data_IF_190832255912
#
_entry.id   IF_190832255912
#
_cell.length_a   1.000
_cell.length_b   1.000
_cell.length_c   1.000
_cell.angle_alpha   90.00
_cell.angle_beta   90.00
_cell.angle_gamma   90.00
#
_symmetry.space_group_name_H-M   'P 1'
#
loop_
_entity.id
_entity.type
_entity.pdbx_description
1 polymer ?
#
# COMPACT_ATOMS: atom_id res chain seq x y z
N UNK A 1 0.01 -5.32 5.40
CA UNK A 1 1.25 -5.04 6.99
C UNK A 1 1.62 -6.56 7.75
N UNK A 2 0.97 -7.41 7.76
CA UNK A 2 1.11 -8.63 8.40
C UNK A 2 2.40 -9.77 7.77
N UNK A 3 2.55 -9.52 6.57
CA UNK A 3 3.56 -9.96 5.60
C UNK A 3 5.14 -9.75 5.86
N UNK A 4 5.61 -8.48 6.16
CA UNK A 4 6.85 -8.12 6.30
C UNK A 4 7.69 -9.05 7.26
N UNK A 5 7.20 -9.44 8.25
CA UNK A 5 7.68 -10.31 9.36
C UNK A 5 8.33 -12.23 8.29
N UNK A 6 7.61 -12.18 7.81
CA UNK A 6 8.00 -13.49 7.42
C UNK A 6 8.21 -13.78 6.10
N UNK A 7 8.34 -12.53 5.39
CA UNK A 7 9.19 -12.51 3.99
C UNK A 7 10.51 -12.16 4.38
N UNK A 8 10.42 -11.18 5.05
CA UNK A 8 12.32 -10.87 5.87
C UNK A 8 12.66 -11.63 6.82
N UNK A 9 12.25 -12.48 7.26
CA UNK A 9 12.42 -13.75 8.20
C UNK A 9 13.23 -14.74 7.02
N UNK A 10 13.05 -15.16 5.85
CA UNK A 10 13.20 -15.85 4.83
C UNK A 10 14.61 -15.14 3.50
N UNK A 11 14.35 -14.23 4.25
CA UNK A 11 16.09 -13.36 3.33
C UNK A 11 16.91 -12.96 3.66
N UNK A 12 17.16 -13.57 5.30
CA UNK A 12 18.39 -13.97 6.49
C UNK A 12 18.77 -12.49 6.70
N UNK A 13 17.64 -11.33 6.90
CA UNK A 13 18.24 -9.98 7.66
C UNK A 13 18.62 -9.85 8.86
N UNK A 14 19.61 -9.46 9.25
CA UNK A 14 20.31 -9.20 10.93
C UNK A 14 19.10 -8.62 11.68
N UNK A 15 18.37 -8.50 11.25
CA UNK A 15 17.37 -7.19 12.50
C UNK A 15 15.97 -8.67 12.58
N UNK A 16 15.46 -8.35 14.12
CA UNK A 16 14.54 -9.59 14.27
C UNK A 16 13.01 -9.05 13.45
N UNK A 17 12.04 -9.83 12.90
CA UNK A 17 10.97 -9.49 12.51
C UNK A 17 9.78 -8.69 13.22
N UNK A 18 10.35 -8.82 14.58
CA UNK A 18 9.34 -7.51 15.57
C UNK A 18 10.42 -6.16 14.89
N UNK A 19 11.76 -6.33 15.23
CA UNK A 19 12.15 -4.94 14.84
C UNK A 19 11.99 -4.41 13.55
N UNK A 20 11.40 -4.44 12.88
CA UNK A 20 11.10 -4.14 11.10
C UNK A 20 9.70 -3.87 11.32
N UNK A 21 8.98 -4.78 11.57
CA UNK A 21 7.29 -4.03 12.07
C UNK A 21 7.40 -3.14 13.11
N UNK A 22 7.85 -2.86 14.04
CA UNK A 22 8.08 -1.98 14.85
C UNK A 22 8.74 -0.53 14.37
N UNK A 23 9.94 -0.74 13.18
CA UNK A 23 10.05 0.29 12.04
C UNK A 23 8.68 0.92 11.35
N UNK A 24 8.17 -0.49 11.07
CA UNK A 24 7.31 0.00 9.84
C UNK A 24 6.52 1.06 10.42
N UNK A 25 6.01 0.67 11.39
CA UNK A 25 4.89 0.92 12.04
C UNK A 25 5.06 2.57 12.74
N UNK A 26 6.04 2.65 13.46
CA UNK A 26 6.50 4.31 13.22
C UNK A 26 6.53 4.94 12.42
N UNK A 27 7.25 4.51 10.79
CA UNK A 27 7.06 5.46 9.91
C UNK A 27 5.69 5.52 9.43
N UNK A 28 5.15 4.42 9.55
CA UNK A 28 3.33 4.85 9.26
C UNK A 28 2.89 5.80 10.00
N UNK A 29 3.19 5.84 11.46
CA UNK A 29 2.85 6.99 12.33
C UNK A 29 3.41 8.05 11.47
N UNK A 30 4.55 8.74 11.67
CA UNK A 30 5.12 9.95 11.28
C UNK A 30 4.85 10.23 9.82
N UNK A 31 4.53 9.36 8.95
CA UNK A 31 3.59 9.84 7.25
C UNK A 31 2.14 10.25 7.49
N UNK A 32 1.41 9.82 8.43
CA UNK A 32 -0.13 10.24 8.87
C UNK A 32 -0.29 11.16 8.46
N UNK A 33 1.02 12.60 9.84
CA UNK A 33 1.14 13.68 9.66
C UNK A 33 0.97 14.56 8.44
N UNK A 34 2.12 14.56 7.93
CA UNK A 34 1.87 15.24 6.34
C UNK A 34 1.26 14.46 5.56
N UNK A 35 -0.12 13.77 5.55
CA UNK A 35 -1.03 13.14 4.95
C UNK A 35 -2.07 13.91 5.05
N UNK A 36 -2.03 14.40 5.98
CA UNK A 36 -3.46 15.64 5.86
C UNK A 36 -3.14 16.92 4.95
N UNK A 37 -2.19 17.32 5.45
CA UNK A 37 -1.40 18.05 4.35
C UNK A 37 -1.86 18.16 3.14
N UNK A 38 -0.79 16.73 2.65
CA UNK A 38 -0.44 16.67 1.38
C UNK A 38 -1.97 16.23 0.46
N UNK A 39 -2.76 15.80 1.26
CA UNK A 39 -4.14 15.60 0.38
C UNK A 39 -4.75 16.88 0.41
N UNK A 40 -4.78 17.94 0.93
CA UNK A 40 -6.01 19.06 1.13
C UNK A 40 -4.89 19.99 -0.61
N UNK A 41 -3.68 19.70 -0.26
CA UNK A 41 -2.83 21.03 -1.08
C UNK A 41 -2.88 20.17 -2.86
N UNK A 42 -2.51 18.79 -2.67
CA UNK A 42 -2.50 17.95 -4.22
C UNK A 42 -3.94 17.62 -4.80
N UNK A 43 -4.97 17.51 -4.21
CA UNK A 43 -5.96 17.30 -4.23
C UNK A 43 -6.51 15.44 -4.16
N UNK A 44 -7.74 14.85 -4.29
CA UNK A 44 -7.62 13.63 -3.51
C UNK A 44 -7.42 12.41 -4.91
N UNK A 45 -7.59 13.08 -5.76
CA UNK A 45 -7.46 12.21 -6.98
C UNK A 45 -6.29 11.68 -7.44
N UNK A 46 -5.04 13.41 -7.86
CA UNK A 46 -3.91 13.49 -7.65
C UNK A 46 -2.83 12.83 -6.88
N UNK A 47 -3.13 12.50 -5.85
CA UNK A 47 -3.11 11.92 -4.21
C UNK A 47 -2.46 10.42 -4.34
N UNK A 48 -3.93 9.92 -4.75
CA UNK A 48 -4.09 8.10 -4.85
C UNK A 48 -3.10 8.07 -6.16
N UNK A 49 -3.22 8.85 -7.55
CA UNK A 49 -2.75 7.93 -8.89
C UNK A 49 -1.08 8.45 -8.61
N UNK A 50 -0.51 9.33 -7.63
CA UNK A 50 0.98 9.45 -7.26
C UNK A 50 1.38 8.59 -6.27
N UNK A 51 0.27 8.17 -5.07
CA UNK A 51 0.98 7.21 -4.41
C UNK A 51 0.62 5.82 -5.04
N UNK A 52 -0.31 5.51 -5.98
CA UNK A 52 -0.21 3.88 -6.64
C UNK A 52 0.99 4.22 -7.36
N UNK A 53 1.15 4.92 -8.51
CA UNK A 53 2.27 5.13 -9.31
C UNK A 53 3.59 4.35 -8.72
N UNK A 54 3.77 5.35 -7.64
CA UNK A 54 5.13 4.79 -6.76
C UNK A 54 5.05 3.58 -6.07
N UNK A 55 4.05 3.21 -5.27
CA UNK A 55 3.85 1.99 -4.78
C UNK A 55 3.87 0.58 -5.91
N UNK A 56 3.22 0.89 -7.31
CA UNK A 56 3.40 -0.06 -8.25
C UNK A 56 4.96 -0.07 -8.83
N UNK A 57 5.97 0.75 -8.77
CA UNK A 57 7.25 0.31 -8.84
C UNK A 57 7.56 0.65 -7.84
N UNK A 58 7.82 0.21 -6.67
CA UNK A 58 8.43 -0.28 -5.42
C UNK A 58 7.92 -1.68 -5.60
N UNK A 59 7.05 -2.02 -5.32
CA UNK A 59 6.54 -3.43 -5.65
C UNK A 59 7.02 -4.27 -7.18
N UNK A 60 7.33 -3.57 -8.20
CA UNK A 60 7.86 -4.49 -9.12
C UNK A 60 9.58 -4.32 -9.56
N UNK A 61 9.89 -3.49 -8.28
CA UNK A 61 11.25 -3.80 -8.32
C UNK A 61 12.07 -3.87 -6.99
N UNK A 62 11.20 -4.03 -6.21
CA UNK A 62 11.38 -5.11 -5.15
C UNK A 62 11.07 -6.89 -5.61
N UNK A 63 9.34 -7.37 -5.94
CA UNK A 63 9.58 -8.29 -6.90
C UNK A 63 10.76 -9.13 -7.87
N UNK A 64 11.16 -8.02 -8.56
CA UNK A 64 12.28 -8.46 -9.42
C UNK A 64 13.98 -8.94 -8.51
N UNK A 65 13.80 -7.76 -7.73
CA UNK A 65 14.74 -7.72 -7.17
C UNK A 65 14.77 -9.41 -5.91
N UNK A 66 13.47 -9.89 -5.03
CA UNK A 66 13.81 -11.26 -4.27
C UNK A 66 14.06 -12.09 -5.40
N UNK A 67 13.34 -11.68 -6.71
CA UNK A 67 13.30 -13.21 -7.36
C UNK A 67 14.93 -13.72 -7.87
N UNK A 68 15.55 -12.40 -7.98
CA UNK A 68 17.23 -12.74 -8.48
C UNK A 68 18.37 -13.01 -7.29
N UNK A 69 17.80 -12.47 -6.26
CA UNK A 69 18.70 -12.46 -5.39
C UNK A 69 18.29 -13.42 -4.36
N UNK A 70 17.25 -14.33 -4.34
CA UNK A 70 16.39 -15.33 -3.22
C UNK A 70 16.64 -16.62 -4.25
N UNK A 71 16.01 -16.67 -5.60
CA UNK A 71 15.93 -17.98 -6.37
C UNK A 71 16.59 -18.37 -7.07
N UNK A 72 18.19 -17.03 -7.51
CA UNK A 72 19.16 -17.85 -8.52
C UNK A 72 19.91 -18.59 -7.79
N UNK A 73 20.35 -20.00 -8.59
CA UNK A 73 21.72 -20.64 -7.50
C UNK A 73 22.63 -20.14 -8.32
N UNK A 74 23.87 -19.74 -7.04
CA UNK A 74 25.12 -19.61 -7.21
C UNK A 74 25.15 -18.38 -6.67
N UNK A 75 24.18 -17.59 -6.07
CA UNK A 75 24.29 -16.26 -5.26
C UNK A 75 25.06 -16.36 -3.77
N UNK A 76 25.83 -15.56 -3.91
CA UNK A 76 27.10 -15.53 -2.90
C UNK A 76 26.38 -15.01 -1.15
N UNK A 77 26.75 -15.28 -0.21
CA UNK A 77 26.17 -14.74 1.28
C UNK A 77 26.02 -13.17 1.15
N UNK A 78 27.18 -12.48 0.55
CA UNK A 78 26.76 -11.42 0.13
C UNK A 78 26.02 -10.57 -0.26
N UNK A 79 25.39 -11.02 -1.41
CA UNK A 79 24.72 -10.57 -2.56
C UNK A 79 22.76 -10.96 -1.88
N UNK A 80 22.33 -12.44 -1.10
CA UNK A 80 21.64 -11.68 -0.43
C UNK A 80 21.55 -11.03 0.88
N UNK A 81 22.76 -10.51 1.70
CA UNK A 81 22.40 -9.47 2.02
C UNK A 81 21.80 -7.94 1.84
N UNK A 82 22.57 -8.13 0.52
CA UNK A 82 22.55 -6.97 -0.07
C UNK A 82 21.09 -6.77 -0.70
N UNK A 83 20.98 -7.84 -0.91
CA UNK A 83 19.18 -8.02 -2.10
C UNK A 83 18.33 -7.63 -0.30
N UNK A 84 18.91 -8.42 0.41
CA UNK A 84 17.66 -8.21 1.75
C UNK A 84 17.54 -6.27 2.25
N UNK A 85 18.94 -5.84 2.09
CA UNK A 85 18.81 -4.28 2.79
C UNK A 85 17.29 -3.84 1.21
N UNK A 86 17.82 -3.96 0.17
CA UNK A 86 17.27 -3.13 -0.39
C UNK A 86 15.56 -3.59 -0.95
N UNK A 87 15.33 -4.86 -0.30
CA UNK A 87 14.14 -5.44 0.14
C UNK A 87 13.11 -4.17 0.91
N UNK A 88 14.07 -4.00 1.91
CA UNK A 88 13.72 -3.34 3.23
C UNK A 88 13.12 -2.00 2.40
N UNK A 89 14.41 -1.14 2.27
CA UNK A 89 14.47 0.16 1.78
C UNK A 89 12.96 0.23 1.35
N UNK A 90 12.67 -0.54 -0.12
CA UNK A 90 11.43 -0.46 -0.89
C UNK A 90 10.38 -1.09 -0.29
N UNK A 91 10.49 -1.79 0.68
CA UNK A 91 9.06 -1.63 1.84
C UNK A 91 8.73 -0.59 2.82
N UNK A 92 10.00 0.37 3.41
CA UNK A 92 9.63 1.06 4.05
C UNK A 92 9.08 2.34 3.07
N UNK A 93 9.93 2.24 1.67
CA UNK A 93 9.27 3.38 0.86
C UNK A 93 6.97 3.20 0.49
N UNK A 94 7.45 2.19 0.20
CA UNK A 94 6.05 1.48 0.04
C UNK A 94 4.94 1.59 0.93
N UNK A 95 5.50 1.47 2.27
CA UNK A 95 4.61 1.90 3.45
C UNK A 95 4.46 2.90 3.57
N UNK A 96 5.56 3.76 3.35
CA UNK A 96 5.23 5.36 3.20
C UNK A 96 4.33 5.88 2.51
N UNK A 97 4.50 5.70 1.71
CA UNK A 97 3.86 6.02 0.40
C UNK A 97 1.68 5.50 0.50
N UNK A 98 2.00 4.28 1.01
CA UNK A 98 0.41 3.89 1.67
C UNK A 98 0.13 4.90 2.67
N UNK A 99 0.79 4.93 3.88
CA UNK A 99 0.35 5.46 5.22
C UNK A 99 0.05 7.27 4.31
N UNK A 100 1.06 7.65 3.57
CA UNK A 100 0.77 9.44 3.29
C UNK A 100 -0.21 9.48 2.25
N UNK A 101 -1.09 8.37 1.20
CA UNK A 101 -1.71 8.84 0.22
C UNK A 101 -3.04 7.74 0.59
N UNK A 102 -3.01 6.52 0.45
CA UNK A 102 -4.03 5.39 0.33
C UNK A 102 -4.62 5.18 1.79
N UNK A 103 -3.83 5.32 2.63
CA UNK A 103 -4.59 4.80 4.21
C UNK A 103 -5.47 5.93 4.35
N UNK A 104 -5.29 7.41 4.81
CA UNK A 104 -6.65 8.50 4.97
C UNK A 104 -7.42 8.44 3.78
N UNK A 105 -7.15 8.98 1.94
CA UNK A 105 -7.34 9.30 1.33
C UNK A 105 -9.08 8.71 0.63
N UNK A 106 -8.97 7.54 0.74
CA UNK A 106 -10.21 6.85 0.40
C UNK A 106 -11.42 7.03 1.60
N UNK A 107 -11.34 7.19 2.84
CA UNK A 107 -12.19 7.37 4.42
C UNK A 107 -12.40 8.69 3.86
N UNK A 108 -11.66 9.97 3.39
CA UNK A 108 -11.74 11.29 3.51
C UNK A 108 -12.80 11.26 1.87
N UNK A 109 -12.77 10.78 1.13
CA UNK A 109 -13.60 10.73 -0.45
C UNK A 109 -14.63 10.00 0.24
N UNK A 110 -14.60 9.19 1.03
CA UNK A 110 -16.33 8.33 1.62
C UNK A 110 -17.06 9.73 2.15
N UNK A 111 -16.39 10.36 3.07
CA UNK A 111 -16.74 11.34 3.83
C UNK A 111 -17.47 12.59 3.24
N UNK A 112 -16.93 12.97 1.84
CA UNK A 112 -17.23 14.21 1.13
C UNK A 112 -18.33 13.61 0.40
N UNK A 113 -18.29 12.45 -0.39
CA UNK A 113 -19.05 12.16 -1.32
C UNK A 113 -20.45 11.82 -0.78
N UNK A 114 -20.72 11.12 -0.06
CA UNK A 114 -21.98 10.84 0.42
C UNK A 114 -22.81 11.84 1.56
N UNK A 115 -23.97 11.84 0.98
CA UNK A 115 -24.76 12.78 1.61
C UNK A 115 -25.03 12.24 3.19
N UNK A 116 -25.48 13.12 4.45
CA UNK A 116 -24.95 12.93 5.93
C UNK A 116 -25.77 11.81 6.13
N UNK A 117 -27.11 11.73 5.58
CA UNK A 117 -28.01 10.67 6.14
C UNK A 117 -27.78 9.37 5.69
N UNK A 118 -27.12 8.91 4.70
CA UNK A 118 -26.42 7.84 4.24
C UNK A 118 -24.73 7.78 3.97
N UNK A 119 -24.46 8.46 5.10
CA UNK A 119 -22.91 8.31 5.16
C UNK A 119 -22.10 7.47 5.91
N UNK A 120 -23.00 7.08 7.42
CA UNK A 120 -22.87 6.30 7.77
C UNK A 120 -22.95 5.14 7.33
N UNK A 121 -23.83 4.22 6.65
CA UNK A 121 -24.29 3.32 5.88
C UNK A 121 -23.07 2.94 4.65
N UNK A 122 -22.71 3.68 4.29
CA UNK A 122 -21.76 3.74 2.76
C UNK A 122 -20.29 3.49 3.94
N UNK A 123 -19.79 4.06 4.56
CA UNK A 123 -18.48 4.01 5.93
C UNK A 123 -18.80 2.66 6.38
N UNK A 124 -19.41 2.34 6.61
CA UNK A 124 -19.89 0.83 7.75
C UNK A 124 -19.79 -0.34 6.32
N UNK A 125 -20.37 -0.16 5.10
CA UNK A 125 -19.84 -1.40 4.35
C UNK A 125 -18.64 -1.05 3.84
N UNK A 126 -17.74 0.47 3.63
CA UNK A 126 -16.75 0.26 2.90
C UNK A 126 -15.66 -0.21 4.03
N UNK A 127 -16.12 -0.26 5.06
CA UNK A 127 -15.12 -0.80 6.30
C UNK A 127 -15.36 -2.26 6.57
N UNK A 128 -16.61 -2.81 6.47
CA UNK A 128 -16.64 -4.64 6.67
C UNK A 128 -16.25 -4.89 4.89
N UNK A 129 -15.96 -4.21 4.09
CA UNK A 129 -15.34 -4.40 2.56
C UNK A 129 -13.82 -4.94 2.77
N UNK A 130 -13.29 -3.74 3.59
CA UNK A 130 -11.81 -3.52 3.50
C UNK A 130 -11.48 -4.70 4.43
N UNK A 131 -11.87 -5.00 5.75
CA UNK A 131 -11.56 -5.67 6.73
C UNK A 131 -11.84 -7.51 6.01
N UNK A 132 -12.71 -7.33 5.33
CA UNK A 132 -12.98 -8.50 4.86
C UNK A 132 -11.61 -8.95 3.87
N UNK A 133 -11.17 -8.21 3.06
CA UNK A 133 -9.97 -8.25 2.04
C UNK A 133 -8.62 -8.52 3.03
N UNK A 134 -8.89 -7.73 4.38
CA UNK A 134 -7.66 -7.81 4.95
C UNK A 134 -7.62 -9.29 5.53
N UNK A 135 -8.42 -9.64 5.53
CA UNK A 135 -8.67 -10.82 6.39
C UNK A 135 -8.30 -12.31 5.18
N UNK A 136 -8.84 -11.95 4.18
CA UNK A 136 -8.40 -12.86 2.82
C UNK A 136 -7.01 -12.76 2.72
N UNK A 137 -6.43 -11.77 2.00
CA UNK A 137 -4.85 -11.25 2.13
C UNK A 137 -3.97 -11.67 2.96
N UNK A 138 -4.36 -11.91 4.46
CA UNK A 138 -3.59 -12.51 5.79
C UNK A 138 -3.93 -13.70 5.25
N UNK A 139 -5.09 -14.60 5.56
CA UNK A 139 -5.34 -16.09 5.13
C UNK A 139 -4.27 -16.73 3.91
N UNK A 140 -4.38 -15.91 2.67
CA UNK A 140 -4.27 -16.54 1.87
C UNK A 140 -3.13 -16.29 1.35
N UNK A 141 -2.41 -14.66 0.88
CA UNK A 141 -0.96 -14.82 0.95
C UNK A 141 0.43 -15.43 1.71
N UNK A 142 0.32 -16.05 2.88
CA UNK A 142 1.29 -16.97 3.28
C UNK A 142 1.28 -18.34 2.34
N UNK A 143 0.04 -18.48 2.33
CA UNK A 143 -0.44 -20.01 1.32
C UNK A 143 0.43 -19.82 -0.30
N UNK A 144 0.50 -18.53 -0.80
CA UNK A 144 0.75 -18.42 -1.98
C UNK A 144 2.34 -18.04 -1.84
N UNK A 145 3.04 -17.23 -0.90
CA UNK A 145 4.43 -16.95 -0.94
C UNK A 145 4.93 -17.76 -0.46
N UNK A 146 4.68 -19.11 0.14
CA UNK A 146 5.12 -20.26 0.55
C UNK A 146 5.88 -20.97 -1.11
N UNK A 147 4.84 -21.00 -2.34
CA UNK A 147 4.22 -21.67 -3.22
C UNK A 147 4.94 -20.73 -4.62
N UNK A 148 5.04 -19.62 -4.11
CA UNK A 148 6.04 -18.84 -5.09
C UNK A 148 7.07 -17.96 -4.79
N UNK A 149 7.51 -17.55 -3.59
CA UNK A 149 7.87 -17.08 -2.86
C UNK A 149 8.00 -15.54 -3.21
N UNK A 150 8.94 -14.42 -3.47
CA UNK A 150 9.17 -13.03 -3.91
C UNK A 150 8.22 -12.23 -4.86
N UNK A 151 7.92 -13.45 -5.56
CA UNK A 151 7.22 -13.47 -6.86
C UNK A 151 5.42 -12.69 -6.83
N UNK A 152 5.34 -13.20 -5.36
CA UNK A 152 3.81 -12.84 -4.75
C UNK A 152 3.84 -11.04 -4.95
N UNK A 153 4.84 -10.39 -4.75
CA UNK A 153 4.80 -9.18 -5.33
C UNK A 153 4.72 -8.66 -5.99
N UNK A 154 4.64 -9.35 -7.64
CA UNK A 154 4.22 -8.65 -8.82
C UNK A 154 2.65 -9.06 -9.08
N UNK A 155 1.85 -9.87 -8.46
CA UNK A 155 0.60 -10.04 -8.24
C UNK A 155 0.05 -8.63 -7.47
N UNK A 156 0.87 -8.37 -6.29
CA UNK A 156 0.08 -6.70 -5.87
C UNK A 156 0.56 -6.03 -6.74
N UNK A 157 1.78 -5.59 -7.60
CA UNK A 157 1.98 -5.02 -9.33
C UNK A 157 1.03 -4.47 -9.29
N UNK A 158 0.61 -6.52 -10.04
CA UNK A 158 -0.88 -6.23 -10.98
C UNK A 158 -1.92 -5.68 -10.42
N UNK A 159 -2.29 -5.65 -9.23
CA UNK A 159 -3.50 -5.02 -8.38
C UNK A 159 -3.03 -3.58 -8.11
N UNK A 160 -2.25 -2.95 -8.30
CA UNK A 160 -1.70 -1.33 -8.19
C UNK A 160 -1.79 -0.96 -9.17
N UNK A 161 -2.01 -1.24 -10.26
CA UNK A 161 -1.85 -1.05 -11.82
C UNK A 161 -3.43 -1.07 -11.98
N UNK A 162 -4.05 -1.96 -11.64
CA UNK A 162 -5.64 -1.95 -12.09
C UNK A 162 -6.43 -0.87 -10.85
N UNK A 163 -5.88 -0.65 -9.65
CA UNK A 163 -6.13 0.66 -8.71
C UNK A 163 -5.71 1.60 -9.12
N UNK A 164 -4.62 2.00 -10.04
CA UNK A 164 -4.07 3.11 -10.52
C UNK A 164 -5.37 3.47 -12.09
N UNK A 165 -5.55 2.25 -12.59
CA UNK A 165 -6.19 2.38 -13.74
C UNK A 165 -7.66 2.70 -13.08
N UNK A 166 -8.65 1.98 -12.28
CA UNK A 166 -9.44 2.60 -11.66
C UNK A 166 -9.91 3.98 -11.01
N UNK A 167 -8.84 3.94 -10.27
CA UNK A 167 -8.58 5.59 -9.86
C UNK A 167 -8.41 6.94 -10.98
N UNK A 168 -7.77 6.08 -12.17
CA UNK A 168 -7.69 7.75 -13.31
C UNK A 168 -9.06 7.87 -13.92
N UNK A 169 -9.97 6.38 -14.31
CA UNK A 169 -10.97 6.42 -14.92
C UNK A 169 -12.60 6.64 -14.45
N UNK A 170 -12.62 6.06 -13.49
CA UNK A 170 -13.92 6.64 -12.54
C UNK A 170 -13.48 7.29 -11.42
N UNK A 171 -12.75 8.30 -10.98
CA UNK A 171 -12.56 9.20 -9.76
C UNK A 171 -12.19 10.33 -10.07
N UNK A 172 -13.58 11.11 -10.48
CA UNK A 172 -14.02 12.46 -10.63
C UNK A 172 -12.89 13.46 -9.66
N UNK A 173 -12.12 14.60 -9.74
CA UNK A 173 -11.78 15.65 -8.86
C UNK A 173 -12.65 16.03 -8.30
N UNK A 174 -13.02 15.50 -6.83
CA UNK A 174 -13.94 16.18 -5.91
C UNK A 174 -13.32 17.85 -5.56
N UNK A 175 -12.24 18.21 -5.68
CA UNK A 175 -11.52 19.29 -4.70
C UNK A 175 -12.09 20.54 -5.70
N UNK A 176 -12.18 20.57 -6.73
CA UNK A 176 -13.44 21.70 -8.19
C UNK A 176 -14.51 21.84 -7.97
N UNK A 177 -15.56 21.19 -7.20
CA UNK A 177 -17.05 21.02 -7.26
C UNK A 177 -17.27 22.17 -6.69
N UNK A 178 -17.78 23.56 -7.77
CA UNK A 178 -18.27 24.39 -6.83
C UNK A 178 -19.33 24.04 -5.93
N UNK A 179 -19.15 25.25 -4.40
CA UNK A 179 -19.93 24.88 -3.51
C UNK A 179 -21.68 24.93 -3.33
N UNK A 180 -21.93 24.53 -4.71
CA UNK A 180 -23.51 25.06 -5.19
C UNK A 180 -24.05 23.38 -5.04
N UNK A 181 -22.86 22.11 -5.24
CA UNK A 181 -23.25 20.91 -5.53
C UNK A 181 -23.04 20.35 -4.02
N UNK A 182 -22.15 20.74 -2.98
CA UNK A 182 -21.88 20.13 -1.93
C UNK A 182 -23.13 20.56 -1.03
N UNK A 183 -24.36 21.34 -1.23
CA UNK A 183 -25.44 21.77 -0.40
C UNK A 183 -26.72 21.16 -1.05
N UNK A 184 -26.83 20.63 -2.51
CA UNK A 184 -27.97 20.39 -3.07
C UNK A 184 -28.96 18.93 -2.72
N UNK A 185 -28.65 18.35 -1.22
CA UNK A 185 -29.01 17.11 -0.68
C UNK A 185 -29.46 17.32 0.65
#
# INVERSE_FOLDING_TARGET
>A
MFYGPVFFESADVPLSAYSIQAILGGISLATVIPAMWTIEHLGRRKSLLFGAAIQAACALIAGLVGHYYTDVAGVTDSMVKTGGNVLIAFAVIHVSMYSLFWGPTPWVILGETYPLRVRPKAIALAAAVNWLWNFLLSYFSPLIADDIGPLILLIFFGCLIFAFVYVFFMLPEVSNLPDTFRFAH
#
